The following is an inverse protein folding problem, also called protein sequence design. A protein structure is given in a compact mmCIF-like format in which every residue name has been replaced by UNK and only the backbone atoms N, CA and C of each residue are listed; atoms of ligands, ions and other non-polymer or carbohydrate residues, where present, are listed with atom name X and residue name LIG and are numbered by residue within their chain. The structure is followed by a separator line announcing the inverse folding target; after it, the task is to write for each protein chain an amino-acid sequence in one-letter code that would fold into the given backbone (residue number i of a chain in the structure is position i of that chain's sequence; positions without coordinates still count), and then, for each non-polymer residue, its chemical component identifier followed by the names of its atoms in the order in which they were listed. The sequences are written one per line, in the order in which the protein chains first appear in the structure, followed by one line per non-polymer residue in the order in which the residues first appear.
data_IF_048029978866
#
_entry.id   IF_048029978866
#
_cell.length_a   1.000
_cell.length_b   1.000
_cell.length_c   1.000
_cell.angle_alpha   90.00
_cell.angle_beta   90.00
_cell.angle_gamma   90.00
#
_symmetry.space_group_name_H-M   'P 1'
#
loop_
_entity.id
_entity.type
_entity.pdbx_description
1 polymer ?
#
# COMPACT_ATOMS: atom_id res chain seq x y z
N UNK A 1 -23.42 51.50 -40.37
CA UNK A 1 -22.89 51.84 -39.14
C UNK A 1 -22.29 50.97 -37.92
N UNK A 2 -21.03 50.78 -38.00
CA UNK A 2 -20.58 50.20 -37.17
C UNK A 2 -20.65 50.24 -35.52
N UNK A 3 -21.47 49.66 -35.18
CA UNK A 3 -21.87 49.80 -32.96
C UNK A 3 -20.27 49.43 -32.66
N UNK A 4 -19.51 50.40 -31.84
CA UNK A 4 -18.80 50.12 -31.56
C UNK A 4 -19.31 49.56 -29.97
N UNK A 5 -19.21 48.02 -29.50
CA UNK A 5 -19.06 47.92 -28.59
C UNK A 5 -18.13 48.06 -27.35
N UNK A 6 -19.10 48.52 -26.11
CA UNK A 6 -18.10 48.90 -24.73
C UNK A 6 -18.75 48.08 -23.75
N UNK A 7 -18.00 48.03 -22.41
CA UNK A 7 -18.34 47.26 -21.37
C UNK A 7 -18.05 48.51 -20.28
N UNK A 8 -19.12 48.30 -19.01
CA UNK A 8 -18.84 49.22 -18.01
C UNK A 8 -17.82 48.02 -16.65
N UNK A 9 -17.42 49.10 -16.03
CA UNK A 9 -16.68 48.63 -14.77
C UNK A 9 -17.35 47.65 -13.48
N UNK A 10 -19.00 48.02 -14.17
CA UNK A 10 -19.56 47.07 -12.93
C UNK A 10 -19.81 45.32 -13.56
N UNK A 11 -20.18 45.52 -14.68
CA UNK A 11 -19.66 44.08 -15.61
C UNK A 11 -18.85 43.76 -15.41
N UNK A 12 -17.62 44.52 -15.28
CA UNK A 12 -16.37 43.97 -14.90
C UNK A 12 -16.00 43.20 -13.75
N UNK A 13 -16.77 44.16 -12.96
CA UNK A 13 -16.43 43.38 -11.51
C UNK A 13 -17.88 42.61 -11.12
N UNK A 14 -18.91 42.46 -11.56
CA UNK A 14 -19.25 41.54 -10.91
C UNK A 14 -19.42 39.83 -12.14
N UNK A 15 -18.12 39.96 -13.15
CA UNK A 15 -17.89 38.79 -13.54
C UNK A 15 -16.63 38.19 -13.02
N UNK A 16 -15.41 39.26 -12.38
CA UNK A 16 -14.82 38.79 -11.95
C UNK A 16 -15.15 37.97 -10.82
N UNK A 17 -16.27 38.70 -9.87
CA UNK A 17 -16.67 38.12 -8.75
C UNK A 17 -17.47 36.67 -8.62
N UNK A 18 -18.07 36.87 -9.82
CA UNK A 18 -18.69 35.16 -9.98
C UNK A 18 -18.03 34.54 -10.13
N UNK A 19 -17.32 34.55 -11.15
CA UNK A 19 -15.75 33.89 -11.73
C UNK A 19 -15.09 33.70 -10.39
N UNK A 20 -14.91 34.21 -9.26
CA UNK A 20 -14.33 34.03 -8.10
C UNK A 20 -14.80 33.17 -7.07
N UNK A 21 -16.29 33.65 -7.02
CA UNK A 21 -17.14 32.56 -5.95
C UNK A 21 -16.92 31.08 -6.73
N UNK A 22 -17.19 31.02 -7.76
CA UNK A 22 -17.69 29.95 -8.99
C UNK A 22 -15.97 29.18 -9.19
N UNK A 23 -14.99 29.38 -9.04
CA UNK A 23 -13.88 29.03 -9.11
C UNK A 23 -13.47 28.32 -7.60
N UNK A 24 -13.62 29.04 -6.83
CA UNK A 24 -13.42 28.67 -4.82
C UNK A 24 -14.35 27.45 -5.03
N UNK A 25 -15.74 27.38 -5.09
CA UNK A 25 -17.01 26.39 -5.01
C UNK A 25 -16.19 25.16 -6.07
N UNK A 26 -16.01 25.27 -7.47
CA UNK A 26 -15.51 24.32 -7.75
C UNK A 26 -14.56 23.59 -7.54
N UNK A 27 -13.13 24.09 -6.74
CA UNK A 27 -11.85 23.68 -6.04
C UNK A 27 -12.61 22.94 -4.96
N UNK A 28 -13.17 22.79 -4.17
CA UNK A 28 -14.56 22.87 -3.59
C UNK A 28 -15.11 21.45 -3.37
N UNK A 29 -15.75 21.19 -4.67
CA UNK A 29 -16.22 19.97 -5.20
C UNK A 29 -15.18 19.03 -5.76
N UNK A 30 -14.55 19.40 -6.78
CA UNK A 30 -13.50 18.27 -7.40
C UNK A 30 -12.46 18.42 -6.49
N UNK A 31 -11.98 17.42 -5.86
CA UNK A 31 -10.55 17.13 -5.81
C UNK A 31 -9.58 16.76 -7.02
N UNK A 32 -8.51 17.54 -7.21
CA UNK A 32 -7.76 17.32 -8.94
C UNK A 32 -6.94 16.48 -8.13
N UNK A 33 -6.22 15.85 -7.42
CA UNK A 33 -5.62 15.10 -7.36
C UNK A 33 -6.22 13.64 -7.82
N UNK A 34 -7.09 13.39 -6.39
CA UNK A 34 -8.10 12.64 -6.98
C UNK A 34 -8.22 11.94 -8.27
N UNK A 35 -8.93 13.15 -9.09
CA UNK A 35 -9.61 12.87 -10.76
C UNK A 35 -7.87 12.31 -11.25
N UNK A 36 -6.64 12.68 -10.59
CA UNK A 36 -5.32 12.53 -11.76
C UNK A 36 -4.93 10.94 -11.49
N UNK A 37 -5.16 10.32 -10.00
CA UNK A 37 -5.39 9.25 -9.14
C UNK A 37 -6.01 8.00 -10.35
N UNK A 38 -7.50 8.64 -10.39
CA UNK A 38 -8.29 7.87 -11.22
C UNK A 38 -7.73 7.61 -12.80
N UNK A 39 -7.08 8.87 -12.96
CA UNK A 39 -6.53 8.79 -14.61
C UNK A 39 -5.23 7.65 -14.32
N UNK A 40 -4.52 7.83 -13.62
CA UNK A 40 -3.82 6.66 -13.35
C UNK A 40 -4.14 5.21 -13.33
N UNK A 41 -4.99 4.88 -12.27
CA UNK A 41 -5.19 4.01 -12.40
C UNK A 41 -6.24 2.96 -13.25
N UNK A 42 -6.75 3.95 -14.02
CA UNK A 42 -7.50 3.89 -15.44
C UNK A 42 -6.75 2.95 -16.16
N UNK A 43 -5.35 3.62 -16.20
CA UNK A 43 -4.55 3.26 -17.22
C UNK A 43 -3.82 1.85 -16.59
N UNK A 44 -3.43 1.75 -15.00
CA UNK A 44 -2.87 0.49 -14.84
C UNK A 44 -3.81 -0.60 -14.88
N UNK A 45 -5.10 -0.49 -14.81
CA UNK A 45 -6.21 -1.52 -15.33
C UNK A 45 -6.12 -1.43 -16.74
N UNK A 46 -6.34 -0.83 -17.74
CA UNK A 46 -5.70 -0.53 -19.18
C UNK A 46 -4.63 -1.75 -19.63
N UNK A 47 -3.48 -1.57 -18.92
CA UNK A 47 -2.09 -1.84 -18.98
C UNK A 47 -2.33 -3.43 -18.81
N UNK A 48 -2.51 -3.83 -17.62
CA UNK A 48 -2.75 -5.29 -16.85
C UNK A 48 -4.03 -6.05 -17.90
N UNK A 49 -4.90 -5.16 -18.46
CA UNK A 49 -6.28 -5.57 -19.52
C UNK A 49 -5.07 -6.57 -20.69
N UNK A 50 -4.24 -5.74 -20.92
CA UNK A 50 -3.43 -5.80 -22.56
C UNK A 50 -2.69 -6.71 -22.32
N UNK A 51 -1.66 -6.85 -20.80
CA UNK A 51 -0.98 -8.43 -20.79
C UNK A 51 -1.84 -9.29 -20.43
N UNK A 52 -2.66 -9.46 -19.55
CA UNK A 52 -3.66 -10.78 -19.50
C UNK A 52 -4.65 -11.26 -20.98
N UNK A 53 -4.86 -10.31 -21.45
CA UNK A 53 -5.15 -10.49 -23.06
C UNK A 53 -3.70 -11.33 -23.84
N UNK A 54 -2.78 -10.31 -24.26
CA UNK A 54 -1.78 -11.61 -24.67
C UNK A 54 -1.13 -12.85 -23.60
N UNK A 55 -0.91 -12.86 -22.49
CA UNK A 55 -1.17 -14.08 -21.94
C UNK A 55 -2.28 -15.17 -22.13
N UNK A 56 -3.44 -15.00 -22.78
CA UNK A 56 -4.42 -15.76 -23.15
C UNK A 56 -3.90 -16.43 -24.39
N UNK A 57 -3.61 -15.31 -24.98
CA UNK A 57 -2.95 -15.72 -26.53
C UNK A 57 -1.81 -16.37 -26.78
N UNK A 58 -1.17 -16.28 -25.65
CA UNK A 58 0.37 -17.40 -25.31
C UNK A 58 -0.63 -18.44 -24.58
N UNK A 59 -1.16 -18.90 -23.84
CA UNK A 59 -1.84 -19.89 -23.42
C UNK A 59 -2.29 -21.02 -24.07
N UNK A 60 -3.16 -20.10 -25.50
CA UNK A 60 -3.63 -20.78 -26.67
C UNK A 60 -2.95 -21.60 -27.52
N UNK A 61 -2.34 -20.78 -28.39
CA UNK A 61 -0.95 -21.27 -29.15
C UNK A 61 0.02 -22.19 -28.73
N UNK A 62 0.72 -21.93 -27.12
CA UNK A 62 1.89 -22.22 -26.98
C UNK A 62 2.45 -22.36 -25.18
N UNK A 63 0.73 -22.90 -24.69
CA UNK A 63 0.88 -23.05 -23.45
C UNK A 63 1.99 -23.19 -22.34
N UNK A 64 2.87 -23.94 -22.94
CA UNK A 64 3.87 -24.34 -22.03
C UNK A 64 4.86 -23.08 -21.68
N UNK A 65 4.85 -22.19 -22.79
CA UNK A 65 5.77 -20.81 -22.83
C UNK A 65 5.20 -20.44 -21.47
N UNK A 66 4.01 -20.26 -20.89
CA UNK A 66 3.39 -19.96 -19.19
C UNK A 66 4.09 -20.42 -18.56
N UNK A 67 5.54 -21.83 -18.37
CA UNK A 67 5.52 -22.03 -17.44
C UNK A 67 5.18 -22.67 -16.53
N UNK A 68 5.55 -23.25 -15.00
CA UNK A 68 4.94 -24.00 -14.33
C UNK A 68 4.73 -23.24 -13.11
N UNK A 69 4.00 -23.48 -12.29
CA UNK A 69 4.03 -22.66 -10.43
C UNK A 69 5.15 -22.76 -10.39
N UNK A 70 6.11 -21.32 -9.60
CA UNK A 70 6.38 -21.37 -8.45
C UNK A 70 6.43 -19.97 -7.69
N UNK A 71 7.65 -20.34 -6.17
CA UNK A 71 7.27 -19.17 -5.31
C UNK A 71 8.43 -17.87 -5.68
N UNK A 72 7.73 -17.60 -7.06
CA UNK A 72 8.07 -16.29 -7.27
C UNK A 72 7.38 -15.37 -7.78
N UNK A 73 7.95 -13.94 -7.00
CA UNK A 73 6.82 -13.08 -7.68
C UNK A 73 8.10 -12.31 -8.55
N UNK A 74 7.39 -12.04 -9.94
CA UNK A 74 8.37 -11.37 -10.94
C UNK A 74 7.85 -9.95 -10.52
N UNK A 75 8.58 -8.98 -10.59
CA UNK A 75 8.24 -7.36 -10.45
C UNK A 75 8.54 -6.48 -11.38
N UNK A 76 7.71 -5.30 -11.82
CA UNK A 76 7.99 -4.43 -13.02
C UNK A 76 9.10 -3.51 -12.57
N UNK A 77 9.75 -3.42 -11.36
CA UNK A 77 10.47 -2.57 -11.19
C UNK A 77 11.93 -2.88 -11.39
N UNK A 78 12.55 -2.50 -12.38
CA UNK A 78 14.38 -2.07 -12.62
C UNK A 78 14.87 -2.42 -11.78
N UNK A 79 15.90 -3.27 -11.26
CA UNK A 79 17.23 -3.67 -10.77
C UNK A 79 18.36 -3.53 -10.97
N UNK A 80 19.07 -2.80 -10.46
CA UNK A 80 20.65 -2.51 -11.21
C UNK A 80 21.70 -3.99 -10.59
N UNK A 81 20.95 -4.50 -9.65
CA UNK A 81 21.49 -5.98 -9.33
C UNK A 81 20.50 -7.31 -9.58
N UNK A 82 19.86 -6.94 -10.67
CA UNK A 82 19.01 -8.49 -11.11
C UNK A 82 20.18 -9.41 -10.72
N UNK A 83 19.38 -10.58 -10.35
CA UNK A 83 17.83 -11.14 -10.09
C UNK A 83 17.35 -10.19 -8.42
N UNK A 84 18.35 -10.03 -7.54
CA UNK A 84 17.99 -9.59 -6.93
C UNK A 84 17.06 -7.72 -6.53
N UNK A 85 15.74 -7.38 -6.38
CA UNK A 85 15.02 -6.74 -5.92
C UNK A 85 15.55 -5.24 -5.55
N UNK A 86 15.10 -4.34 -5.32
CA UNK A 86 14.91 -3.17 -4.53
C UNK A 86 14.61 -3.52 -3.04
N UNK A 87 15.56 -3.08 -2.15
CA UNK A 87 15.52 -3.57 -1.15
C UNK A 87 14.28 -2.82 -0.08
N UNK A 88 13.37 -2.24 -0.49
CA UNK A 88 12.54 -1.41 0.11
C UNK A 88 11.00 -2.27 -0.55
N UNK A 89 11.42 -3.23 -1.09
CA UNK A 89 10.00 -4.12 -1.25
C UNK A 89 9.79 -4.32 0.09
N UNK A 90 8.67 -5.15 0.31
CA UNK A 90 7.95 -5.71 1.27
C UNK A 90 8.20 -7.30 1.40
N UNK A 91 9.62 -7.81 2.27
CA UNK A 91 10.29 -9.08 2.58
C UNK A 91 8.77 -9.76 2.18
N UNK A 92 9.01 -11.18 1.37
CA UNK A 92 8.26 -12.50 1.37
C UNK A 92 8.62 -13.27 1.80
N UNK A 93 7.41 -13.79 3.07
CA UNK A 93 6.95 -15.02 3.50
C UNK A 93 8.21 -16.20 2.74
N UNK A 94 8.63 -17.33 3.39
CA UNK A 94 9.40 -18.44 3.17
C UNK A 94 8.45 -19.30 2.44
N UNK A 95 8.50 -19.66 1.21
CA UNK A 95 9.56 -19.75 0.36
C UNK A 95 9.55 -18.87 -0.75
N UNK A 96 8.58 -17.86 -0.34
CA UNK A 96 8.68 -16.83 -1.60
C UNK A 96 9.78 -16.11 -2.28
N UNK A 97 10.09 -15.41 -3.29
CA UNK A 97 11.25 -14.48 -2.96
C UNK A 97 10.55 -13.88 -4.19
N UNK A 98 11.64 -12.27 -4.47
CA UNK A 98 10.97 -11.47 -5.77
C UNK A 98 12.17 -12.09 -6.71
N UNK A 99 11.67 -11.70 -8.19
CA UNK A 99 12.92 -11.30 -9.24
C UNK A 99 12.42 -10.15 -10.03
N UNK A 100 13.45 -9.31 -10.18
CA UNK A 100 13.38 -8.67 -11.05
C UNK A 100 14.84 -8.18 -12.00
N UNK A 101 14.36 -7.35 -12.94
CA UNK A 101 15.05 -7.45 -13.85
C UNK A 101 16.10 -6.36 -14.47
N UNK A 102 16.99 -6.36 -15.24
CA UNK A 102 18.15 -5.17 -15.58
C UNK A 102 17.34 -3.87 -15.65
N UNK A 103 17.57 -2.95 -15.51
CA UNK A 103 16.66 -1.69 -16.28
C UNK A 103 16.99 -1.72 -17.89
N UNK A 104 17.76 -2.53 -18.27
CA UNK A 104 17.93 -2.53 -19.93
C UNK A 104 16.60 -3.87 -20.50
N UNK A 105 16.22 -5.19 -19.68
CA UNK A 105 15.63 -5.89 -20.01
C UNK A 105 14.24 -6.23 -19.49
N UNK A 106 13.90 -5.13 -18.33
CA UNK A 106 12.77 -5.30 -17.76
C UNK A 106 11.57 -5.62 -18.12
N UNK A 107 11.67 -4.76 -19.27
CA UNK A 107 10.35 -4.16 -20.60
C UNK A 107 10.35 -4.91 -21.68
N UNK A 108 10.98 -6.10 -22.09
CA UNK A 108 11.57 -6.64 -23.02
C UNK A 108 9.89 -7.39 -23.20
N UNK A 109 9.63 -8.12 -24.40
CA UNK A 109 9.04 -9.31 -24.44
C UNK A 109 9.46 -10.41 -24.78
N UNK A 110 10.34 -10.83 -25.30
CA UNK A 110 11.19 -12.04 -25.54
C UNK A 110 11.47 -12.85 -24.81
N UNK A 111 10.85 -13.08 -23.35
CA UNK A 111 11.49 -13.80 -22.04
C UNK A 111 12.20 -13.23 -21.25
N UNK A 112 13.08 -12.14 -21.42
CA UNK A 112 14.34 -11.54 -20.78
C UNK A 112 12.92 -10.03 -19.81
N UNK A 113 11.99 -10.17 -20.06
CA UNK A 113 11.28 -9.14 -19.17
C UNK A 113 10.38 -9.15 -17.76
N UNK A 114 10.23 -8.26 -17.27
CA UNK A 114 9.63 -8.81 -16.04
C UNK A 114 8.32 -9.78 -15.77
N UNK A 115 7.82 -9.87 -17.26
CA UNK A 115 7.28 -11.42 -17.18
C UNK A 115 7.96 -12.56 -18.21
N UNK A 116 8.55 -13.37 -17.70
CA UNK A 116 9.24 -14.26 -17.72
C UNK A 116 8.46 -15.08 -19.47
N UNK A 117 7.95 -14.48 -20.15
CA UNK A 117 7.06 -14.89 -21.40
C UNK A 117 7.83 -14.85 -22.32
N UNK A 118 8.40 -15.25 -23.55
CA UNK A 118 8.68 -14.98 -25.21
C UNK A 118 6.81 -14.69 -26.07
N UNK A 119 5.95 -14.00 -25.71
CA UNK A 119 5.00 -13.31 -26.40
C UNK A 119 5.47 -13.40 -28.06
N UNK A 120 7.09 -13.48 -28.60
CA UNK A 120 7.65 -13.30 -29.78
C UNK A 120 7.18 -14.68 -30.53
N UNK A 121 7.07 -15.67 -29.71
CA UNK A 121 6.94 -17.05 -29.89
C UNK A 121 6.19 -17.81 -30.22
N UNK A 122 4.85 -17.03 -30.19
CA UNK A 122 3.12 -17.35 -30.79
C UNK A 122 2.35 -16.91 -31.88
N UNK A 123 3.20 -15.77 -32.49
CA UNK A 123 2.61 -15.44 -34.07
C UNK A 123 3.62 -15.00 -34.78
N UNK A 124 3.04 -14.49 -35.63
CA UNK A 124 4.13 -13.40 -36.64
C UNK A 124 3.44 -12.08 -36.26
N UNK A 125 3.13 -11.22 -35.44
CA UNK A 125 2.81 -10.48 -34.78
C UNK A 125 2.67 -10.31 -33.78
N UNK A 126 3.30 -10.05 -32.48
CA UNK A 126 3.23 -10.26 -31.16
C UNK A 126 2.55 -9.14 -30.58
N UNK A 127 1.36 -10.52 -29.84
CA UNK A 127 0.25 -9.71 -29.07
C UNK A 127 0.57 -8.40 -28.07
N UNK A 128 2.38 -8.19 -27.33
CA UNK A 128 2.62 -7.32 -26.52
C UNK A 128 3.75 -7.14 -27.67
N UNK A 129 4.04 -5.31 -27.62
CA UNK A 129 5.42 -4.69 -27.81
C UNK A 129 6.16 -4.38 -26.94
N UNK A 130 5.57 -4.00 -25.68
CA UNK A 130 6.67 -3.86 -24.64
C UNK A 130 5.87 -4.01 -23.42
N UNK A 131 6.68 -4.96 -22.48
CA UNK A 131 5.98 -5.14 -21.24
C UNK A 131 5.47 -3.79 -20.54
N UNK A 132 4.30 -2.95 -20.26
CA UNK A 132 3.78 -2.06 -19.39
C UNK A 132 4.93 -2.01 -17.96
N UNK A 133 4.96 -0.59 -17.52
CA UNK A 133 5.28 -0.51 -16.28
C UNK A 133 4.46 0.39 -14.96
N UNK A 134 3.92 0.82 -14.03
CA UNK A 134 3.16 1.81 -13.54
C UNK A 134 4.11 3.30 -14.16
N UNK A 135 3.18 4.43 -14.12
CA UNK A 135 3.52 5.43 -14.53
C UNK A 135 4.59 6.04 -13.19
N UNK A 136 4.54 5.62 -11.90
CA UNK A 136 5.38 5.93 -10.94
C UNK A 136 6.92 4.71 -10.92
N UNK A 137 5.97 3.78 -10.80
CA UNK A 137 6.70 1.83 -10.64
C UNK A 137 7.74 2.67 -9.84
N UNK A 138 7.46 2.49 -8.82
CA UNK A 138 8.30 2.78 -7.48
C UNK A 138 8.07 1.34 -6.03
N UNK A 139 9.27 1.14 -4.88
CA UNK A 139 9.01 0.10 -4.49
C UNK A 139 8.59 0.67 -2.86
N UNK A 140 8.62 1.86 -2.84
CA UNK A 140 8.13 2.23 -1.50
C UNK A 140 6.30 3.22 -1.60
N UNK A 141 6.28 3.34 -2.43
CA UNK A 141 4.53 3.83 -2.88
C UNK A 141 3.82 2.33 -3.09
N UNK A 142 4.11 0.96 -3.39
CA UNK A 142 3.45 0.19 -3.80
C UNK A 142 3.13 -0.19 -5.37
N UNK A 143 3.36 1.03 -6.01
CA UNK A 143 2.98 2.10 -7.40
C UNK A 143 3.96 0.65 -8.56
N UNK A 144 3.27 -0.04 -8.96
CA UNK A 144 4.26 -1.47 -9.62
C UNK A 144 3.36 -2.38 -9.97
N UNK A 145 4.13 -3.25 -10.92
CA UNK A 145 2.71 -4.81 -11.16
C UNK A 145 3.50 -5.70 -11.00
N UNK A 146 2.89 -6.53 -10.60
CA UNK A 146 3.55 -8.23 -10.17
C UNK A 146 2.77 -9.43 -10.90
N UNK A 147 3.70 -10.38 -11.20
CA UNK A 147 3.17 -11.41 -11.85
C UNK A 147 3.84 -12.90 -11.22
N UNK A 148 3.32 -13.74 -11.38
CA UNK A 148 2.80 -15.05 -10.61
C UNK A 148 3.05 -15.97 -12.32
N UNK A 149 3.67 -17.36 -12.30
CA UNK A 149 3.87 -17.98 -13.53
C UNK A 149 2.90 -19.46 -12.77
N UNK A 150 2.49 -19.87 -14.79
CA UNK A 150 1.76 -20.89 -13.95
C UNK A 150 0.07 -20.51 -14.87
N UNK A 151 -1.04 -21.03 -14.29
CA UNK A 151 -2.43 -20.16 -14.46
C UNK A 151 -1.70 -19.03 -13.34
N UNK A 152 -1.96 -18.10 -14.37
CA UNK A 152 -1.31 -16.75 -14.12
C UNK A 152 -2.01 -15.61 -12.80
N UNK A 153 -1.35 -14.66 -12.39
CA UNK A 153 -1.95 -13.56 -11.54
C UNK A 153 -1.34 -12.48 -11.38
N UNK A 154 -2.17 -11.45 -11.97
CA UNK A 154 -1.39 -10.03 -12.38
C UNK A 154 -1.96 -8.87 -11.06
N UNK A 155 -1.17 -8.49 -10.62
CA UNK A 155 -1.57 -7.67 -9.38
C UNK A 155 -0.92 -6.01 -9.28
N UNK A 156 -2.01 -5.08 -9.06
CA UNK A 156 -1.51 -3.95 -9.39
C UNK A 156 -2.39 -3.07 -7.71
N UNK A 157 -1.62 -2.24 -7.11
CA UNK A 157 -2.07 -1.14 -6.31
C UNK A 157 -2.74 0.00 -7.00
N UNK A 158 -4.01 0.23 -6.43
CA UNK A 158 -4.88 1.17 -6.97
C UNK A 158 -4.54 2.37 -6.28
N UNK A 159 -4.31 4.25 -7.07
CA UNK A 159 -3.99 4.92 -6.08
C UNK A 159 -5.16 5.80 -5.35
N UNK A 160 -6.42 5.67 -6.15
CA UNK A 160 -7.63 6.75 -6.07
C UNK A 160 -8.79 5.85 -4.97
N UNK A 161 -9.16 6.58 -4.37
CA UNK A 161 -10.22 6.45 -3.76
C UNK A 161 -11.34 5.73 -4.39
N UNK A 162 -11.58 6.26 -5.62
CA UNK A 162 -13.13 5.61 -6.08
C UNK A 162 -12.28 4.21 -6.79
N UNK A 163 -11.06 4.04 -7.03
CA UNK A 163 -10.70 2.40 -7.72
C UNK A 163 -10.94 1.41 -6.50
N UNK A 164 -10.39 1.64 -5.69
CA UNK A 164 -10.20 1.20 -4.27
C UNK A 164 -11.55 0.08 -3.62
N UNK A 165 -11.12 -0.72 -2.81
CA UNK A 165 -12.59 -1.45 -1.99
C UNK A 165 -13.07 -0.35 -1.43
N UNK A 166 -14.61 -0.06 -1.60
CA UNK A 166 -15.63 0.74 -1.04
C UNK A 166 -15.50 1.76 -1.58
N UNK A 167 -14.99 2.24 -3.00
CA UNK A 167 -15.08 2.98 -3.98
C UNK A 167 -16.00 3.21 -4.63
N UNK A 168 -16.29 4.57 -5.17
CA UNK A 168 -17.66 4.16 -6.52
C UNK A 168 -17.39 3.04 -7.38
N UNK A 169 -16.14 2.82 -7.96
CA UNK A 169 -16.12 2.13 -9.05
C UNK A 169 -15.53 0.97 -8.40
N UNK A 170 -15.10 0.79 -6.94
CA UNK A 170 -14.40 -0.14 -6.58
C UNK A 170 -13.92 -1.68 -7.32
N UNK A 171 -13.02 -0.93 -8.18
CA UNK A 171 -12.51 -2.18 -8.83
C UNK A 171 -11.98 -3.47 -8.22
N UNK A 172 -10.92 -2.59 -6.77
CA UNK A 172 -10.43 -4.05 -6.20
C UNK A 172 -11.28 -4.87 -5.66
N UNK A 173 -12.64 -4.42 -5.09
CA UNK A 173 -13.40 -5.15 -4.30
C UNK A 173 -14.32 -6.01 -5.23
N UNK A 174 -13.81 -5.84 -6.57
CA UNK A 174 -15.42 -6.63 -7.45
C UNK A 174 -14.26 -7.46 -8.26
N UNK A 175 -13.09 -7.56 -8.40
CA UNK A 175 -12.04 -8.21 -9.01
C UNK A 175 -12.35 -9.68 -8.84
N UNK A 176 -12.88 -10.39 -7.74
CA UNK A 176 -12.68 -11.64 -8.05
C UNK A 176 -11.21 -12.35 -7.18
N UNK A 177 -11.03 -11.51 -6.34
CA UNK A 177 -9.62 -12.13 -5.96
C UNK A 177 -9.43 -12.24 -4.90
N UNK A 178 -8.16 -12.52 -4.04
CA UNK A 178 -8.18 -12.88 -2.51
C UNK A 178 -7.94 -11.93 -1.55
N UNK A 179 -7.83 -10.74 -2.12
CA UNK A 179 -7.25 -9.46 -1.65
C UNK A 179 -8.34 -8.48 -1.39
N UNK A 180 -8.28 -7.24 -0.80
CA UNK A 180 -9.26 -5.78 -1.08
C UNK A 180 -8.03 -5.35 -1.21
N UNK A 181 -7.09 -4.87 -1.20
CA UNK A 181 -5.75 -4.16 -1.70
C UNK A 181 -5.05 -4.28 -3.19
N UNK A 182 -4.90 -4.52 -3.84
CA UNK A 182 -4.68 -4.83 -4.98
C UNK A 182 -6.32 -5.09 -6.20
N UNK A 183 -5.67 -4.67 -6.80
CA UNK A 183 -6.66 -5.28 -8.44
C UNK A 183 -5.86 -6.22 -9.13
N UNK A 184 -6.69 -7.21 -8.73
CA UNK A 184 -6.49 -8.50 -9.10
C UNK A 184 -6.58 -8.72 -11.19
N UNK A 185 -5.65 -9.34 -11.85
CA UNK A 185 -6.32 -9.96 -13.16
C UNK A 185 -5.85 -11.29 -13.10
N UNK A 186 -6.19 -12.58 -13.83
CA UNK A 186 -5.43 -13.28 -14.39
C UNK A 186 -6.14 -14.79 -14.65
N UNK A 187 -6.09 -16.08 -14.35
CA UNK A 187 -6.73 -17.28 -14.63
C UNK A 187 -7.14 -17.80 -13.22
N UNK A 188 -6.25 -17.54 -11.97
CA UNK A 188 -6.21 -17.95 -11.10
C UNK A 188 -5.59 -16.40 -9.69
N UNK A 189 -6.52 -16.50 -8.88
CA UNK A 189 -6.50 -14.75 -8.40
C UNK A 189 -6.42 -15.16 -6.87
N UNK A 190 -5.68 -16.53 -6.27
CA UNK A 190 -5.37 -16.80 -5.16
C UNK A 190 -3.96 -17.46 -5.03
N UNK A 191 -3.13 -17.07 -6.36
CA UNK A 191 -1.85 -17.71 -5.75
C UNK A 191 -0.50 -17.43 -5.43
N UNK A 192 -0.97 -15.81 -5.03
CA UNK A 192 -0.36 -15.44 -4.24
C UNK A 192 -0.91 -15.49 -2.89
N UNK A 193 0.16 -15.78 -1.47
CA UNK A 193 -0.69 -16.03 -0.76
C UNK A 193 -1.03 -14.28 -0.25
N UNK A 194 -2.03 -14.13 0.26
CA UNK A 194 -2.81 -13.00 0.92
C UNK A 194 -1.90 -12.34 1.99
N UNK A 195 -0.84 -12.84 2.73
CA UNK A 195 -0.24 -12.13 3.52
C UNK A 195 0.97 -11.05 2.42
N UNK A 196 1.06 -12.03 1.51
CA UNK A 196 1.56 -10.96 0.60
C UNK A 196 1.28 -9.72 -0.53
N UNK A 197 0.15 -10.26 -0.68
CA UNK A 197 -0.77 -9.25 -1.08
C UNK A 197 -1.22 -8.16 -0.33
N UNK A 198 -1.68 -8.63 0.74
CA UNK A 198 -1.80 -7.43 2.04
C UNK A 198 -0.66 -6.35 1.78
N UNK A 199 0.40 -6.84 1.67
CA UNK A 199 2.16 -6.24 1.98
C UNK A 199 2.29 -5.59 0.69
N UNK A 200 2.05 -6.03 -0.29
CA UNK A 200 1.97 -5.73 -1.55
C UNK A 200 1.17 -3.86 -1.87
N UNK A 201 0.06 -4.21 -1.44
CA UNK A 201 -0.94 -3.14 -1.35
C UNK A 201 -0.85 -2.28 0.01
N UNK A 202 0.46 -2.31 0.73
CA UNK A 202 0.30 -1.33 2.15
C UNK A 202 1.55 -0.53 1.86
N UNK A 203 2.54 -0.56 0.94
CA UNK A 203 3.42 0.07 1.19
C UNK A 203 4.66 -1.12 1.73
N UNK A 204 6.17 -0.40 1.57
CA UNK A 204 7.19 -1.22 2.54
C UNK A 204 7.04 -1.16 4.07
N UNK A 205 7.34 -2.55 4.69
CA UNK A 205 7.40 -2.24 6.25
C UNK A 205 7.92 -1.36 6.76
N UNK A 206 7.43 -1.36 7.67
CA UNK A 206 7.94 0.23 8.73
C UNK A 206 8.14 -0.43 10.35
N UNK A 207 8.59 0.33 10.84
CA UNK A 207 8.57 -0.16 12.17
C UNK A 207 6.91 0.98 12.84
N UNK A 208 6.88 0.13 14.11
CA UNK A 208 5.26 0.23 14.42
C UNK A 208 4.97 1.80 14.32
N UNK A 209 3.75 2.29 14.03
CA UNK A 209 3.29 3.27 14.59
C UNK A 209 2.31 3.23 15.33
N UNK A 210 2.59 3.71 16.81
CA UNK A 210 1.95 4.15 18.19
C UNK A 210 1.44 5.31 18.19
N UNK A 211 0.16 5.22 18.84
CA UNK A 211 -0.56 6.10 19.63
C UNK A 211 -0.89 5.35 21.19
N UNK A 212 -0.21 6.33 21.88
CA UNK A 212 -0.98 6.51 23.56
C UNK A 212 -1.90 7.17 23.57
N UNK A 213 -3.57 6.25 24.11
CA UNK A 213 -4.70 6.53 24.11
C UNK A 213 -5.14 6.82 25.36
N UNK A 214 -5.96 7.47 25.92
CA UNK A 214 -6.44 7.68 27.45
C UNK A 214 -6.43 6.47 28.37
N UNK A 215 -6.09 6.47 29.63
CA UNK A 215 -6.26 5.40 30.54
C UNK A 215 -7.43 5.88 30.66
N UNK A 216 -8.28 4.33 31.15
CA UNK A 216 -9.57 4.05 31.46
C UNK A 216 -9.37 3.48 33.07
N UNK A 217 -10.40 3.26 33.75
CA UNK A 217 -10.72 1.95 34.69
C UNK A 217 -9.68 2.76 35.96
N UNK A 218 -9.60 3.88 35.96
CA UNK A 218 -9.20 4.52 37.06
C UNK A 218 -9.78 4.69 38.50
N UNK A 219 -8.63 3.71 39.51
CA UNK A 219 -9.32 4.00 40.53
C UNK A 219 -8.17 4.37 41.81
N UNK A 220 -7.80 4.70 42.75
CA UNK A 220 -6.93 5.16 43.81
C UNK A 220 -5.95 4.11 43.35
N UNK A 221 -5.78 3.30 43.19
CA UNK A 221 -4.89 1.97 43.31
C UNK A 221 -4.56 1.40 41.87
N UNK A 222 -5.38 1.43 40.73
CA UNK A 222 -5.55 0.39 39.74
C UNK A 222 -5.84 1.94 38.48
N UNK A 223 -5.24 1.30 37.67
CA UNK A 223 -5.53 2.16 35.93
C UNK A 223 -5.11 1.06 34.81
N UNK A 224 -6.20 0.75 33.87
CA UNK A 224 -5.86 0.39 32.59
C UNK A 224 -5.33 1.52 31.62
N UNK A 225 -4.28 0.86 31.46
CA UNK A 225 -3.24 1.51 30.17
C UNK A 225 -3.67 0.86 28.71
N UNK A 226 -4.22 1.91 27.87
CA UNK A 226 -4.70 1.71 26.52
C UNK A 226 -4.06 2.55 25.48
N UNK A 227 -3.66 1.29 24.62
CA UNK A 227 -2.41 1.98 23.09
C UNK A 227 -2.96 1.52 21.90
N UNK A 228 -2.96 2.00 20.97
CA UNK A 228 -2.99 1.56 19.35
C UNK A 228 -1.90 1.56 18.80
N UNK A 229 -1.43 0.33 18.21
CA UNK A 229 -0.08 0.69 16.85
C UNK A 229 -0.36 -0.51 15.98
N UNK A 230 0.09 0.34 14.70
CA UNK A 230 -0.17 -0.77 13.63
C UNK A 230 1.36 -0.92 13.72
N UNK A 231 0.87 -2.44 13.22
CA UNK A 231 2.15 -3.52 13.05
C UNK A 231 3.39 -3.40 12.45
N UNK A 232 3.02 -2.41 11.33
CA UNK A 232 3.27 -2.12 9.92
C UNK A 232 4.24 -3.70 8.90
N UNK A 233 3.34 -4.26 9.05
CA UNK A 233 3.39 -5.26 8.22
C UNK A 233 4.35 -6.46 8.92
N UNK A 234 4.87 -6.77 9.86
CA UNK A 234 5.94 -7.37 10.36
C UNK A 234 5.11 -8.08 11.85
N UNK A 235 5.76 -9.30 12.08
CA UNK A 235 4.91 -9.59 13.77
C UNK A 235 6.16 -8.48 14.99
N UNK A 236 4.56 -7.83 15.55
CA UNK A 236 5.03 -6.27 15.96
C UNK A 236 4.27 -7.18 17.77
N UNK A 237 5.13 -6.41 18.46
CA UNK A 237 4.96 -6.61 20.10
C UNK A 237 4.65 -5.27 20.83
N UNK A 238 3.48 -5.33 21.39
CA UNK A 238 3.45 -3.55 22.52
C UNK A 238 3.35 -3.91 23.51
N UNK A 239 3.96 -2.93 24.54
CA UNK A 239 3.97 -2.93 26.42
C UNK A 239 3.83 -1.26 26.46
N UNK A 240 4.20 -1.07 27.75
CA UNK A 240 3.92 0.46 27.94
C UNK A 240 5.01 0.83 29.27
N UNK A 241 5.56 1.70 29.27
CA UNK A 241 6.13 2.65 30.05
C UNK A 241 5.82 3.11 31.27
N UNK A 242 5.99 3.58 32.36
CA UNK A 242 5.01 4.22 33.30
C UNK A 242 5.88 5.04 34.18
N UNK A 243 5.73 5.93 35.01
CA UNK A 243 6.55 6.78 35.79
C UNK A 243 5.61 7.94 36.54
N UNK A 244 5.97 8.22 37.89
CA UNK A 244 5.53 9.61 38.40
C UNK A 244 6.40 10.29 37.63
N UNK A 245 7.34 10.77 37.48
CA UNK A 245 7.99 11.77 36.50
C UNK A 245 7.86 11.80 35.24
N UNK A 246 7.04 12.95 34.85
CA UNK A 246 7.31 13.23 33.10
C UNK A 246 8.25 12.69 32.55
N UNK A 247 8.11 11.83 31.40
CA UNK A 247 9.81 12.09 30.60
C UNK A 247 9.91 13.29 29.79
N UNK A 248 8.68 14.21 29.48
CA UNK A 248 8.55 15.23 28.59
C UNK A 248 8.21 14.66 26.83
N UNK A 249 9.30 13.33 26.42
CA UNK A 249 8.80 13.10 25.44
C UNK A 249 8.62 11.14 25.65
N UNK A 250 8.02 10.19 24.70
CA UNK A 250 7.91 9.35 25.05
C UNK A 250 9.10 8.55 24.82
N UNK A 251 9.60 7.42 25.32
CA UNK A 251 10.48 6.67 25.22
C UNK A 251 10.64 5.16 25.78
N UNK A 252 11.09 4.21 25.86
CA UNK A 252 11.52 3.21 26.32
C UNK A 252 12.51 2.75 27.24
N UNK A 253 13.08 4.01 28.05
CA UNK A 253 13.92 4.18 29.26
C UNK A 253 13.06 4.66 30.53
N UNK A 254 12.24 5.38 30.29
CA UNK A 254 11.47 5.86 31.61
C UNK A 254 11.04 5.33 31.92
N UNK A 255 10.93 5.58 33.59
CA UNK A 255 9.86 4.78 34.46
C UNK A 255 10.10 2.89 34.43
N UNK A 256 8.83 2.54 35.05
CA UNK A 256 8.66 1.20 35.31
C UNK A 256 8.14 0.65 33.45
N UNK A 257 8.27 -0.25 33.60
CA UNK A 257 8.15 -1.14 32.73
C UNK A 257 6.88 -2.16 32.61
N UNK A 258 5.61 -2.32 32.08
CA UNK A 258 4.38 -3.25 31.76
C UNK A 258 4.08 -3.49 30.81
N UNK A 259 4.00 -4.94 30.71
CA UNK A 259 4.39 -5.95 31.93
C UNK A 259 5.41 -5.97 31.67
N UNK A 260 6.36 -6.51 32.80
CA UNK A 260 7.93 -6.52 33.45
C UNK A 260 9.02 -7.14 32.26
N UNK A 261 8.16 -8.05 31.70
CA UNK A 261 8.29 -9.00 30.53
C UNK A 261 7.69 -9.57 29.28
N UNK A 262 7.97 -9.84 27.93
CA UNK A 262 7.23 -9.56 26.93
C UNK A 262 6.14 -8.26 26.70
N UNK A 263 5.14 -8.43 26.13
CA UNK A 263 4.16 -7.42 25.51
C UNK A 263 2.52 -8.61 25.04
N UNK A 264 1.97 -7.37 24.55
CA UNK A 264 0.51 -7.99 23.22
C UNK A 264 1.48 -8.18 22.38
N UNK A 265 1.02 -9.63 21.56
CA UNK A 265 1.83 -9.55 19.99
C UNK A 265 -0.10 -8.79 19.27
N UNK A 266 0.38 -7.82 18.42
CA UNK A 266 0.00 -7.15 17.65
C UNK A 266 -0.31 -7.81 16.28
N UNK A 267 0.61 -8.90 16.11
CA UNK A 267 0.23 -9.66 14.51
C UNK A 267 1.47 -8.74 13.67
N UNK A 268 0.91 -9.03 12.58
CA UNK A 268 1.84 -8.27 11.02
C UNK A 268 1.12 -7.65 10.77
N UNK A 269 0.21 -7.33 10.59
CA UNK A 269 -1.28 -6.25 9.77
C UNK A 269 -0.54 -5.07 9.80
N UNK A 270 -1.34 -4.41 8.96
CA UNK A 270 -0.92 -3.27 8.27
C UNK A 270 -2.37 -2.30 9.07
N UNK A 271 -3.14 -2.57 9.77
CA UNK A 271 -4.33 -2.05 10.73
C UNK A 271 -4.01 -1.61 12.06
N UNK A 272 -3.96 -0.46 12.43
CA UNK A 272 -3.47 -0.26 14.31
C UNK A 272 -4.52 -1.69 14.69
N UNK A 273 -3.64 -1.88 15.50
CA UNK A 273 -4.01 -3.02 17.14
C UNK A 273 -4.32 -2.08 18.27
N UNK A 274 -5.62 -2.27 18.85
CA UNK A 274 -5.40 -1.73 20.32
C UNK A 274 -4.79 -2.96 21.17
N UNK A 275 -4.38 -2.36 22.16
CA UNK A 275 -3.66 -3.30 22.97
C UNK A 275 -3.78 -2.59 24.65
N UNK A 276 -3.57 -2.98 25.61
CA UNK A 276 -4.08 -2.28 26.70
C UNK A 276 -3.06 -3.29 28.31
N UNK A 277 -2.96 -2.74 29.34
CA UNK A 277 -2.36 -3.45 30.44
C UNK A 277 -2.80 -2.84 31.73
N UNK A 278 -3.36 -3.66 32.55
CA UNK A 278 -3.85 -3.59 33.56
C UNK A 278 -2.79 -3.28 34.68
N UNK A 279 -2.63 -1.54 35.50
CA UNK A 279 -1.85 -1.76 36.95
C UNK A 279 -2.65 -1.82 37.95
N UNK A 280 -1.10 -1.86 38.82
CA UNK A 280 -2.28 -2.23 40.19
C UNK A 280 -0.88 -1.37 41.22
N UNK A 281 -1.31 -1.69 42.32
CA UNK A 281 -0.46 -0.80 43.51
C UNK A 281 -0.11 0.19 43.98
N UNK A 282 -0.77 1.38 42.54
CA UNK A 282 -0.69 2.87 42.46
C UNK A 282 -0.90 3.64 44.13
N UNK A 283 -0.53 4.55 44.49
CA UNK A 283 -0.42 5.43 45.69
C UNK A 283 -0.98 5.86 45.09
N UNK A 284 -2.41 6.90 46.21
CA UNK A 284 -3.53 7.05 45.91
C UNK A 284 -3.09 8.88 45.65
N UNK A 285 -3.73 9.48 45.35
CA UNK A 285 -3.49 11.31 44.72
C UNK A 285 -2.12 11.33 44.27
N UNK A 286 -1.31 10.34 43.41
CA UNK A 286 -0.22 10.27 42.63
C UNK A 286 -0.32 10.69 41.40
N UNK A 287 -0.23 11.42 40.59
CA UNK A 287 -0.21 11.41 38.82
C UNK A 287 0.79 10.67 38.65
N UNK A 288 0.45 9.70 37.78
CA UNK A 288 1.04 8.47 36.40
C UNK A 288 1.36 9.01 35.07
N UNK A 289 2.60 9.52 34.80
CA UNK A 289 2.67 10.09 32.97
C UNK A 289 3.04 8.25 32.35
N UNK A 290 2.77 8.08 31.21
CA UNK A 290 2.52 6.71 30.71
C UNK A 290 2.74 6.90 29.46
N UNK A 291 3.32 5.65 28.83
CA UNK A 291 3.61 5.84 27.05
C UNK A 291 3.33 4.50 26.20
N UNK A 292 2.41 4.59 25.57
CA UNK A 292 2.35 3.16 25.28
C UNK A 292 4.04 2.70 24.12
N UNK A 293 4.41 1.66 23.58
CA UNK A 293 5.57 1.23 22.75
C UNK A 293 5.12 0.22 21.90
N UNK A 294 5.44 0.27 20.88
CA UNK A 294 5.30 -1.34 20.12
C UNK A 294 7.01 -0.88 19.12
N UNK A 295 7.30 -2.53 19.05
CA UNK A 295 8.56 -3.06 18.44
C UNK A 295 8.14 -4.21 17.09
N UNK A 296 8.79 -3.92 16.15
CA UNK A 296 9.20 -5.22 14.91
C UNK A 296 10.52 -4.99 14.41
N UNK A 297 10.82 -6.27 14.10
CA UNK A 297 12.41 -6.41 13.46
C UNK A 297 12.93 -5.44 12.67
N UNK A 298 12.44 -4.33 11.76
CA UNK A 298 12.55 -2.66 11.68
C UNK A 298 12.89 -1.40 12.76
N UNK A 299 12.02 -2.01 13.87
CA UNK A 299 12.68 -1.02 14.98
C UNK A 299 11.00 -0.94 15.39
N UNK A 300 11.10 -0.25 16.97
CA UNK A 300 10.55 0.95 18.04
C UNK A 300 10.09 2.09 18.11
N UNK A 301 9.30 2.35 18.49
CA UNK A 301 8.15 3.65 18.55
C UNK A 301 7.27 3.47 19.67
N UNK A 302 6.98 4.78 19.42
CA UNK A 302 6.17 5.71 20.91
C UNK A 302 5.23 6.27 20.55
#
# INVERSE_FOLDING_TARGET
MKRKSGFTLIELVLVVGVVGILATVTVLLINPVEFLKQGRDARRIAELRTVNDALGVVQFYKPSALGVPDDIIYVSIPSATAPDCDPSLPPPPFPWSYECKTQADYRKVDGSGWIPVDFNSVSTVPPLGVLPVDSINVAEDGLYYTYVKGSWELNAMMESIAYNNGGEKNVVGNDGGDTNLLFEIGTELTNVPVEINDRLGTGAAFAPAVTTLAATDTTSSTTTLNGSANPGGLSATGWFRYDTVSPGSCNDTFGTRAPTTGGSALGSGMIPVNYFEDLSGLTPGITYYFCAIAENSLGKSY
#
